data_IF_015366307945
#
_entry.id   IF_015366307945
#
_cell.length_a   1.000
_cell.length_b   1.000
_cell.length_c   1.000
_cell.angle_alpha   90.00
_cell.angle_beta   90.00
_cell.angle_gamma   90.00
#
_symmetry.space_group_name_H-M   'P 1'
#
loop_
_entity.id
_entity.type
_entity.pdbx_description
1 polymer ?
#
# COMPACT_ATOMS: atom_id res chain seq x y z
N UNK A 1 17.70 6.66 10.88
CA UNK A 1 16.73 6.33 12.36
C UNK A 1 15.25 6.65 11.67
N UNK A 2 14.11 5.34 11.83
CA UNK A 2 13.54 5.42 12.14
C UNK A 2 12.56 5.58 13.04
N UNK A 3 11.84 6.39 12.43
CA UNK A 3 11.31 8.05 13.79
C UNK A 3 9.91 7.22 14.41
N UNK A 4 9.55 7.37 15.98
CA UNK A 4 8.99 7.03 16.71
C UNK A 4 7.75 7.43 16.91
N UNK A 5 6.94 7.21 16.97
CA UNK A 5 5.48 7.94 17.40
C UNK A 5 4.95 7.87 18.66
N UNK A 6 4.55 8.86 19.52
CA UNK A 6 4.07 9.26 20.45
C UNK A 6 2.20 9.21 20.28
N UNK A 7 1.42 8.68 21.33
CA UNK A 7 0.23 8.86 20.86
C UNK A 7 -0.20 9.77 22.27
N UNK A 8 -0.96 11.03 22.26
CA UNK A 8 -1.58 11.73 23.07
C UNK A 8 -3.17 12.03 22.68
N UNK A 9 -3.58 10.63 22.72
CA UNK A 9 -4.95 10.69 22.59
C UNK A 9 -5.79 10.13 23.51
N UNK A 10 -7.02 11.45 23.94
CA UNK A 10 -8.02 11.12 24.79
C UNK A 10 -8.93 9.92 25.30
N UNK A 11 -9.30 9.36 23.96
CA UNK A 11 -10.39 8.34 23.89
C UNK A 11 -9.52 6.94 24.12
N UNK A 12 -9.83 6.06 24.79
CA UNK A 12 -8.95 4.89 24.85
C UNK A 12 -9.12 3.72 23.85
N UNK A 13 -10.54 3.90 23.31
CA UNK A 13 -10.88 2.96 22.06
C UNK A 13 -10.10 3.29 21.22
N UNK A 14 -10.21 4.57 20.58
CA UNK A 14 -9.28 5.51 19.52
C UNK A 14 -7.47 5.39 19.43
N UNK A 15 -7.32 5.25 20.80
CA UNK A 15 -6.12 5.16 21.18
C UNK A 15 -5.50 3.47 21.37
N UNK A 16 -6.31 2.58 21.89
CA UNK A 16 -6.05 1.21 20.95
C UNK A 16 -6.37 1.18 19.60
N UNK A 17 -7.59 1.57 18.91
CA UNK A 17 -7.23 1.22 17.12
C UNK A 17 -6.14 2.18 16.92
N UNK A 18 -5.70 2.87 16.97
CA UNK A 18 -4.32 3.75 16.50
C UNK A 18 -3.44 2.94 16.78
N UNK A 19 -3.22 2.38 17.52
CA UNK A 19 -1.99 1.40 17.93
C UNK A 19 -1.84 0.09 17.36
N UNK A 20 -3.25 -0.52 17.30
CA UNK A 20 -3.35 -2.06 15.82
C UNK A 20 -3.17 -1.56 14.73
N UNK A 21 -3.60 0.02 14.69
CA UNK A 21 -3.62 0.19 13.09
C UNK A 21 -1.78 0.22 12.42
N UNK A 22 -1.05 1.02 13.65
CA UNK A 22 0.22 1.32 13.57
C UNK A 22 1.32 0.15 13.64
N UNK A 23 0.65 -0.84 14.09
CA UNK A 23 1.37 -1.83 14.29
C UNK A 23 1.98 -2.83 13.28
N UNK A 24 0.50 -2.96 12.41
CA UNK A 24 0.39 -3.41 10.97
C UNK A 24 1.36 -2.72 9.78
N UNK A 25 1.58 -1.69 10.00
CA UNK A 25 2.88 -1.12 9.24
C UNK A 25 4.14 -1.33 9.67
N UNK A 26 4.42 -1.94 11.18
CA UNK A 26 5.70 -1.74 11.48
C UNK A 26 5.86 -0.35 12.48
N UNK A 27 5.11 0.21 12.56
CA UNK A 27 5.40 1.47 13.15
C UNK A 27 5.65 1.64 14.70
N UNK A 28 7.09 1.81 15.18
CA UNK A 28 7.09 1.67 16.54
C UNK A 28 6.55 2.71 17.38
N UNK A 29 6.10 2.91 18.28
CA UNK A 29 5.04 3.64 19.50
C UNK A 29 5.97 3.68 20.55
N UNK A 30 6.15 5.37 20.87
CA UNK A 30 7.23 5.07 22.44
C UNK A 30 6.39 6.47 23.35
N UNK A 31 6.86 6.40 24.33
CA UNK A 31 6.40 7.81 25.52
C UNK A 31 7.21 9.00 24.28
N UNK A 32 7.97 8.93 24.21
CA UNK A 32 9.12 9.87 24.23
C UNK A 32 9.31 9.86 22.23
N UNK A 33 8.05 9.93 21.49
CA UNK A 33 8.24 9.80 20.31
C UNK A 33 8.69 10.78 19.13
N UNK A 34 9.07 10.75 18.27
CA UNK A 34 9.42 11.82 17.06
C UNK A 34 8.13 12.40 17.05
N UNK A 35 7.17 11.91 16.41
CA UNK A 35 6.24 12.51 16.31
C UNK A 35 4.73 12.02 17.14
N UNK A 36 4.62 13.24 17.64
CA UNK A 36 3.30 13.29 18.51
C UNK A 36 1.94 13.32 17.72
N UNK A 37 1.25 12.57 17.85
CA UNK A 37 -0.31 12.22 17.65
C UNK A 37 -1.39 13.17 18.81
N UNK A 38 -1.96 13.81 18.78
CA UNK A 38 -3.07 14.92 19.32
C UNK A 38 -4.30 14.07 19.02
N UNK A 39 -5.30 14.48 19.25
CA UNK A 39 -6.80 14.31 19.37
C UNK A 39 -7.23 15.18 18.24
N UNK A 40 -6.35 16.96 18.30
CA UNK A 40 -6.35 17.89 17.00
C UNK A 40 -6.12 17.08 15.90
N UNK A 41 -5.12 16.67 15.89
CA UNK A 41 -4.19 16.06 14.18
C UNK A 41 -5.26 14.94 14.20
N UNK A 42 -6.09 14.12 14.97
CA UNK A 42 -6.84 12.83 14.42
C UNK A 42 -8.40 14.14 13.77
N UNK A 43 -8.69 15.14 14.64
CA UNK A 43 -9.83 15.68 14.19
C UNK A 43 -9.88 16.35 12.44
N UNK A 44 -8.42 16.72 12.25
CA UNK A 44 -7.86 17.02 10.88
C UNK A 44 -7.83 16.60 9.48
N UNK A 45 -7.70 14.90 9.66
CA UNK A 45 -7.64 13.70 9.36
C UNK A 45 -8.65 13.02 9.38
N UNK A 46 -9.43 12.23 8.38
CA UNK A 46 -10.17 10.74 8.52
C UNK A 46 -9.13 10.01 8.83
N UNK A 47 -9.38 8.60 9.47
CA UNK A 47 -8.85 7.86 10.22
C UNK A 47 -7.76 7.22 8.86
N UNK A 48 -8.24 6.77 8.07
CA UNK A 48 -7.69 6.29 6.90
C UNK A 48 -5.91 7.21 6.51
N UNK A 49 -6.16 8.28 6.04
CA UNK A 49 -5.67 9.81 6.24
C UNK A 49 -4.41 9.69 6.71
N UNK A 50 -5.07 9.66 8.45
CA UNK A 50 -4.13 9.67 9.49
C UNK A 50 -3.12 8.88 9.12
N UNK A 51 -3.35 7.50 9.31
CA UNK A 51 -2.33 6.39 9.28
C UNK A 51 -1.64 6.73 8.17
N UNK A 52 -2.24 6.70 6.79
CA UNK A 52 -1.24 6.77 5.79
C UNK A 52 0.00 8.12 5.84
N UNK A 53 -0.39 9.50 6.90
CA UNK A 53 0.69 10.47 6.94
C UNK A 53 1.27 10.26 8.00
N UNK A 54 0.95 9.45 8.79
CA UNK A 54 1.69 8.64 9.78
C UNK A 54 3.05 7.78 9.18
N UNK A 55 2.43 6.93 8.19
CA UNK A 55 3.27 5.99 7.47
C UNK A 55 4.31 7.17 6.69
N UNK A 56 3.80 8.58 6.36
CA UNK A 56 5.29 9.34 5.49
C UNK A 56 5.80 9.70 6.32
N UNK A 57 5.23 10.28 7.67
CA UNK A 57 6.29 11.12 8.44
C UNK A 57 7.45 10.02 9.38
N UNK A 58 6.78 9.20 9.94
CA UNK A 58 7.61 8.24 10.18
C UNK A 58 9.22 8.09 9.31
N UNK A 59 9.08 8.30 8.08
CA UNK A 59 10.01 8.25 6.75
C UNK A 59 10.34 9.36 6.40
N UNK A 60 10.06 10.43 7.07
CA UNK A 60 10.57 12.40 7.05
C UNK A 60 9.64 12.64 5.88
N UNK A 61 8.78 12.18 5.21
CA UNK A 61 8.54 12.75 4.55
C UNK A 61 6.61 13.38 4.69
N UNK A 62 6.74 14.00 3.27
CA UNK A 62 5.56 14.33 3.35
C UNK A 62 4.12 13.58 2.46
N UNK A 63 4.93 13.15 1.81
CA UNK A 63 4.38 12.51 0.49
C UNK A 63 5.06 11.43 0.18
N UNK A 64 4.65 10.24 -0.62
CA UNK A 64 5.49 9.63 -1.32
C UNK A 64 5.85 10.00 -2.87
N UNK A 65 7.30 10.03 -2.80
CA UNK A 65 7.05 10.47 -4.12
C UNK A 65 6.68 9.79 -5.59
N UNK A 66 6.73 8.24 -5.27
CA UNK A 66 5.90 7.38 -6.28
C UNK A 66 5.22 5.91 -5.46
N UNK A 67 4.14 6.04 -5.52
CA UNK A 67 2.90 5.16 -4.84
C UNK A 67 2.83 3.81 -6.12
N UNK A 68 3.30 2.68 -6.13
CA UNK A 68 2.72 1.72 -6.65
C UNK A 68 2.62 0.77 -5.97
N UNK A 69 1.07 -0.03 -6.97
CA UNK A 69 0.27 -0.74 -6.60
C UNK A 69 0.67 -2.09 -7.47
N UNK A 70 0.49 -3.39 -6.92
CA UNK A 70 1.20 -4.37 -7.76
C UNK A 70 -0.31 -5.00 -7.61
N UNK A 71 -0.92 -5.79 -8.49
CA UNK A 71 -2.45 -6.71 -7.90
C UNK A 71 -1.58 -8.23 -9.23
N UNK A 72 -1.29 -8.78 -8.12
CA UNK A 72 -1.58 -10.38 -8.71
C UNK A 72 -2.86 -11.45 -9.08
N UNK A 73 -3.38 -11.38 -9.91
CA UNK A 73 -4.23 -11.82 -10.76
C UNK A 73 -4.36 -13.68 -10.65
N UNK A 74 -3.38 -14.02 -10.32
CA UNK A 74 -2.81 -15.94 -10.61
C UNK A 74 -3.95 -16.54 -10.05
N UNK A 75 -4.31 -16.03 -8.88
CA UNK A 75 -5.84 -16.74 -7.75
C UNK A 75 -7.60 -16.46 -8.58
N UNK A 76 -8.18 -16.69 -8.79
CA UNK A 76 -9.45 -16.26 -9.24
C UNK A 76 -10.52 -15.32 -8.25
N UNK A 77 -10.49 -16.24 -7.36
CA UNK A 77 -10.82 -16.24 -6.17
C UNK A 77 -10.32 -15.16 -5.07
N UNK A 78 -8.93 -15.00 -5.19
CA UNK A 78 -8.25 -14.24 -4.41
C UNK A 78 -6.86 -13.38 -5.41
N UNK A 79 -7.00 -12.04 -5.64
CA UNK A 79 -6.22 -11.31 -5.33
C UNK A 79 -5.56 -10.83 -4.89
N UNK A 80 -3.84 -10.50 -4.88
CA UNK A 80 -3.22 -9.87 -3.83
C UNK A 80 -2.75 -8.73 -4.70
N UNK A 81 -3.26 -7.96 -3.58
CA UNK A 81 -2.53 -6.24 -3.57
C UNK A 81 -1.58 -6.02 -2.69
N UNK A 82 -0.36 -5.48 -3.44
CA UNK A 82 0.76 -4.92 -2.62
C UNK A 82 0.67 -3.15 -3.07
N UNK A 83 1.47 -2.79 -1.74
CA UNK A 83 1.30 -1.23 -1.96
C UNK A 83 3.20 -0.84 -1.72
N UNK A 84 3.89 -0.53 -2.73
CA UNK A 84 4.90 -0.21 -2.40
C UNK A 84 5.36 1.54 -2.68
N UNK A 85 5.99 2.32 -1.41
CA UNK A 85 6.10 3.18 -1.54
C UNK A 85 7.81 3.67 -1.59
N UNK A 86 8.06 4.37 -2.62
CA UNK A 86 9.57 4.89 -2.79
C UNK A 86 10.37 3.72 -2.96
N UNK A 87 9.76 2.35 -3.51
CA UNK A 87 10.61 0.92 -3.50
C UNK A 87 10.57 -0.07 -2.41
N UNK A 88 9.66 0.69 -1.49
CA UNK A 88 10.20 0.46 -0.09
C UNK A 88 8.19 -0.69 -0.12
N UNK A 89 7.85 -1.64 0.18
CA UNK A 89 6.45 -2.40 0.58
C UNK A 89 6.40 -2.03 1.83
N UNK A 90 4.77 -1.45 1.94
CA UNK A 90 4.73 -0.77 3.05
C UNK A 90 3.22 -1.17 3.30
N UNK A 91 2.37 -1.80 2.50
CA UNK A 91 1.17 -2.37 2.77
C UNK A 91 1.23 -3.94 1.80
N UNK A 92 0.44 -4.57 2.25
CA UNK A 92 -0.19 -6.16 1.43
C UNK A 92 -1.28 -6.17 1.91
N UNK A 93 -2.42 -6.57 1.37
CA UNK A 93 -3.67 -7.38 1.65
C UNK A 93 -4.31 -8.11 0.15
N UNK A 94 -5.24 -9.08 0.31
CA UNK A 94 -5.91 -9.41 -0.67
C UNK A 94 -7.31 -9.17 -0.88
N UNK A 95 -8.02 -9.57 -2.04
CA UNK A 95 -9.23 -8.88 -2.44
C UNK A 95 -9.76 -9.81 -3.42
N UNK A 96 -10.66 -9.32 -3.80
CA UNK A 96 -11.40 -10.08 -4.91
C UNK A 96 -11.78 -9.38 -6.10
N UNK A 97 -12.74 -9.54 -6.97
CA UNK A 97 -13.52 -9.02 -8.40
C UNK A 97 -14.19 -7.98 -8.22
N UNK A 98 -15.04 -8.30 -7.05
CA UNK A 98 -16.09 -7.63 -6.53
C UNK A 98 -15.90 -6.10 -5.77
N UNK A 99 -14.62 -6.56 -4.78
CA UNK A 99 -13.96 -5.19 -4.68
C UNK A 99 -12.80 -4.88 -5.08
N UNK A 100 -12.15 -5.11 -5.60
CA UNK A 100 -10.93 -4.68 -6.14
C UNK A 100 -10.60 -2.99 -6.20
N UNK A 101 -12.00 -2.24 -6.83
CA UNK A 101 -11.88 -1.11 -7.09
C UNK A 101 -12.00 -0.07 -6.33
N UNK A 102 -13.08 -0.63 -5.28
CA UNK A 102 -13.09 0.19 -4.10
C UNK A 102 -11.70 0.18 -3.20
N UNK A 103 -11.24 -1.37 -2.61
CA UNK A 103 -9.86 -1.61 -2.23
C UNK A 103 -8.56 -0.81 -2.97
N UNK A 104 -8.28 -0.42 -3.55
CA UNK A 104 -7.50 0.28 -4.69
C UNK A 104 -8.17 1.72 -4.48
N UNK A 105 -9.06 2.20 -4.70
CA UNK A 105 -9.89 4.08 -4.45
C UNK A 105 -9.18 3.97 -2.72
N UNK A 106 -9.41 3.18 -1.76
CA UNK A 106 -9.31 3.24 -0.40
C UNK A 106 -7.84 3.43 0.01
N UNK A 107 -6.70 2.68 -1.19
CA UNK A 107 -5.41 2.59 -0.71
C UNK A 107 -4.75 3.91 -1.63
N UNK A 108 -5.51 4.41 -2.66
CA UNK A 108 -5.43 5.88 -3.13
C UNK A 108 -5.34 7.18 -2.57
N UNK A 109 -6.78 6.90 -1.64
CA UNK A 109 -7.13 8.03 -0.79
C UNK A 109 -6.31 8.06 0.36
N UNK A 110 -5.67 7.01 1.02
CA UNK A 110 -4.80 6.40 2.17
C UNK A 110 -3.63 6.99 1.94
N UNK A 111 -2.62 6.81 1.08
CA UNK A 111 -1.19 7.27 1.22
C UNK A 111 -1.26 8.10 0.61
N UNK A 112 -0.42 9.15 0.76
CA UNK A 112 -0.38 10.65 0.30
C UNK A 112 0.67 10.58 -0.64
N UNK A 113 0.86 10.85 -1.84
CA UNK A 113 1.68 10.98 -3.11
C UNK A 113 1.67 11.77 -4.40
N UNK A 114 2.91 12.06 -5.00
CA UNK A 114 3.20 12.66 -5.92
C UNK A 114 2.23 11.62 -7.13
N UNK A 115 2.88 10.65 -7.41
CA UNK A 115 2.98 9.99 -8.69
C UNK A 115 2.58 8.62 -8.04
N UNK A 116 1.31 8.17 -9.02
CA UNK A 116 0.74 6.87 -8.61
C UNK A 116 0.93 5.85 -9.89
N UNK A 117 1.24 4.66 -10.25
CA UNK A 117 1.20 3.91 -10.81
C UNK A 117 0.37 2.51 -10.52
N UNK A 118 -0.08 1.85 -10.91
CA UNK A 118 -0.94 0.79 -10.59
C UNK A 118 -0.61 -0.56 -12.18
N UNK A 119 -0.23 -1.66 -11.57
CA UNK A 119 0.45 -2.91 -12.22
C UNK A 119 -0.69 -3.75 -12.08
N UNK A 120 -0.98 -4.77 -12.75
CA UNK A 120 -2.39 -6.01 -13.38
C UNK A 120 -1.15 -6.77 -13.80
N UNK A 121 -1.54 -8.06 -12.96
CA UNK A 121 -0.95 -9.10 -13.72
C UNK A 121 -1.72 -9.65 -14.76
N UNK A 122 -0.95 -9.72 -15.94
CA UNK A 122 -1.75 -10.04 -17.42
C UNK A 122 -1.08 -10.87 -17.67
N UNK A 123 -1.59 -12.39 -17.68
CA UNK A 123 -1.78 -13.49 -18.06
C UNK A 123 -2.91 -14.71 -18.32
N UNK A 124 -3.81 -13.90 -17.53
CA UNK A 124 -5.09 -14.25 -17.66
C UNK A 124 -6.33 -13.47 -17.76
N UNK A 125 -7.41 -14.01 -17.78
CA UNK A 125 -8.48 -12.89 -18.71
C UNK A 125 -9.41 -12.57 -17.02
N UNK A 126 -9.11 -13.35 -15.89
CA UNK A 126 -9.18 -12.16 -14.63
C UNK A 126 -8.27 -11.13 -14.48
N UNK A 127 -7.05 -10.81 -15.05
CA UNK A 127 -6.32 -9.78 -14.85
C UNK A 127 -6.86 -9.03 -16.25
N UNK A 128 -7.26 -9.37 -17.63
CA UNK A 128 -7.62 -8.58 -18.77
C UNK A 128 -8.96 -7.39 -17.52
N UNK A 129 -9.40 -8.16 -17.17
CA UNK A 129 -10.66 -8.06 -16.21
C UNK A 129 -11.28 -6.51 -15.31
N UNK A 130 -10.15 -7.13 -14.51
CA UNK A 130 -9.27 -6.16 -13.18
C UNK A 130 -8.97 -4.98 -13.85
N UNK A 131 -7.85 -5.18 -15.27
CA UNK A 131 -7.31 -3.94 -15.82
C UNK A 131 -8.24 -3.20 -16.20
N UNK A 132 -9.20 -3.81 -16.85
CA UNK A 132 -10.55 -3.00 -17.52
C UNK A 132 -11.06 -2.04 -16.59
N UNK A 133 -11.48 -2.68 -15.38
CA UNK A 133 -12.42 -2.42 -14.65
C UNK A 133 -11.41 -1.19 -14.05
N UNK A 134 -10.25 -0.98 -13.55
CA UNK A 134 -9.65 0.00 -12.86
C UNK A 134 -9.02 1.32 -13.62
N UNK A 135 -8.48 0.41 -14.61
CA UNK A 135 -8.29 1.60 -16.53
C UNK A 135 -8.96 2.75 -16.49
N UNK A 136 -10.71 2.17 -16.30
CA UNK A 136 -11.49 3.02 -16.60
C UNK A 136 -11.58 4.58 -15.05
N UNK A 137 -10.77 4.28 -14.23
CA UNK A 137 -10.94 5.02 -12.92
C UNK A 137 -9.94 5.76 -12.66
N UNK A 138 -8.38 4.90 -12.49
CA UNK A 138 -7.35 4.77 -12.97
C UNK A 138 -6.17 4.93 -14.35
N UNK A 139 -6.23 6.05 -14.74
CA UNK A 139 -5.37 6.20 -16.13
C UNK A 139 -4.38 5.56 -15.90
N UNK A 140 -3.36 5.66 -15.00
CA UNK A 140 -2.11 5.20 -14.75
C UNK A 140 -1.82 3.67 -14.39
N UNK A 141 -3.18 2.97 -14.48
CA UNK A 141 -3.66 1.14 -14.68
C UNK A 141 -2.31 0.83 -15.94
N UNK A 142 -2.12 -0.28 -15.64
CA UNK A 142 -1.48 -0.77 -16.91
C UNK A 142 -1.02 -2.70 -16.86
N UNK A 143 -1.37 -2.51 -17.56
CA UNK A 143 -0.97 -4.40 -18.04
C UNK A 143 0.65 -4.73 -17.32
N UNK A 144 0.89 -5.79 -16.45
CA UNK A 144 1.94 -6.05 -16.92
C UNK A 144 2.16 -7.62 -17.03
N UNK A 145 2.95 -7.98 -18.42
CA UNK A 145 3.36 -9.29 -18.82
C UNK A 145 4.36 -10.16 -17.92
N UNK A 146 3.90 -11.14 -17.08
CA UNK A 146 4.48 -12.15 -15.83
C UNK A 146 5.86 -12.97 -16.96
N UNK A 147 5.77 -13.43 -18.42
CA UNK A 147 6.49 -14.17 -18.65
C UNK A 147 7.95 -14.20 -19.05
N UNK A 148 8.42 -13.22 -18.15
CA UNK A 148 9.92 -13.62 -17.99
C UNK A 148 10.72 -12.78 -16.41
N UNK A 149 10.30 -13.80 -15.59
CA UNK A 149 10.53 -13.69 -14.26
C UNK A 149 11.17 -15.19 -13.88
N UNK A 150 12.39 -14.83 -13.84
CA UNK A 150 13.12 -15.82 -13.15
C UNK A 150 12.93 -15.68 -11.56
N UNK A 151 12.55 -16.92 -10.89
CA UNK A 151 12.34 -16.50 -9.75
C UNK A 151 12.98 -16.42 -8.41
N UNK A 152 14.15 -15.93 -8.41
CA UNK A 152 14.67 -15.36 -7.35
C UNK A 152 15.37 -14.03 -7.64
N UNK A 153 14.94 -12.94 -7.50
CA UNK A 153 15.81 -11.48 -7.44
C UNK A 153 16.29 -11.71 -5.58
N UNK A 154 17.72 -11.79 -5.68
CA UNK A 154 18.53 -11.61 -4.13
C UNK A 154 18.23 -10.13 -3.67
N UNK A 155 17.93 -9.28 -4.47
CA UNK A 155 17.13 -7.85 -3.96
C UNK A 155 16.44 -7.86 -3.26
N UNK A 156 14.97 -8.69 -3.26
CA UNK A 156 13.93 -9.01 -2.98
C UNK A 156 13.52 -9.86 -1.65
N UNK A 157 14.07 -9.42 -0.48
CA UNK A 157 13.47 -10.03 0.94
C UNK A 157 12.22 -10.49 1.41
N UNK A 158 11.34 -10.81 0.53
CA UNK A 158 9.90 -11.45 0.36
C UNK A 158 10.26 -12.69 0.62
N UNK A 159 9.29 -13.01 1.86
CA UNK A 159 8.87 -15.01 1.71
C UNK A 159 8.14 -15.48 1.02
N UNK A 160 6.87 -14.38 1.20
CA UNK A 160 5.03 -15.59 0.30
C UNK A 160 5.81 -14.97 -0.57
N UNK A 161 5.23 -15.46 -1.65
CA UNK A 161 5.29 -16.11 -2.84
C UNK A 161 4.15 -14.87 -3.69
N UNK A 162 3.07 -14.92 -3.32
CA UNK A 162 2.32 -14.02 -3.83
C UNK A 162 2.05 -12.56 -4.03
N UNK A 163 2.97 -11.90 -2.75
CA UNK A 163 3.23 -10.83 -2.50
C UNK A 163 4.40 -10.69 -2.78
N UNK A 164 5.48 -11.72 -3.08
CA UNK A 164 6.48 -11.09 -3.99
C UNK A 164 6.01 -11.21 -5.55
N UNK A 165 5.26 -11.89 -6.11
CA UNK A 165 4.84 -11.81 -7.78
C UNK A 165 4.16 -9.94 -7.44
N UNK A 166 3.30 -9.59 -6.47
CA UNK A 166 2.51 -8.43 -6.66
C UNK A 166 3.57 -7.41 -6.59
N UNK A 167 4.51 -7.67 -6.01
CA UNK A 167 5.60 -6.55 -5.53
C UNK A 167 6.31 -6.67 -6.58
N UNK A 168 6.94 -7.21 -7.85
CA UNK A 168 7.55 -7.06 -8.72
C UNK A 168 6.40 -6.79 -9.86
N UNK A 169 5.43 -7.16 -10.36
CA UNK A 169 4.06 -6.29 -11.03
C UNK A 169 4.23 -4.98 -10.09
N UNK A 170 4.20 -4.86 -9.04
CA UNK A 170 4.42 -3.04 -8.85
C UNK A 170 5.56 -2.19 -9.55
N UNK A 171 6.37 -2.80 -9.15
CA UNK A 171 7.86 -2.28 -9.54
C UNK A 171 7.75 -2.21 -11.07
N UNK A 172 7.37 -3.41 -11.82
CA UNK A 172 7.15 -3.21 -13.39
C UNK A 172 6.28 -2.13 -14.13
N UNK A 173 4.96 -1.90 -13.04
CA UNK A 173 4.45 -0.95 -13.91
C UNK A 173 5.00 0.61 -14.25
N UNK A 174 6.23 0.73 -13.60
CA UNK A 174 6.77 2.17 -13.66
C UNK A 174 7.61 2.07 -15.32
N UNK A 175 7.86 0.43 -15.85
CA UNK A 175 8.78 0.28 -17.29
C UNK A 175 7.20 1.24 -18.35
N UNK A 176 8.00 1.42 -19.27
CA UNK A 176 7.55 2.65 -20.86
C UNK A 176 7.38 1.24 -21.66
#
# INVERSE_FOLDING_TARGET
MVKKVALRVSDPKLMYYLISNLKKFDILIAEDGDIIITDNLIKKFNFDKLIGYIVCKVRGKDNFNELLIGIDTNKEEKLTVVVVGDGELIYSANSNLMEIEEKISNIVSMFPHKKLYIGVGGGNKIGELVYRMLKIKFSETKIVNENKTSSKNPFINIKDRDIRAAYLIALRSTLR
#
